data_IF_335540825154
#
_entry.id   IF_335540825154
#
_cell.length_a   1.000
_cell.length_b   1.000
_cell.length_c   1.000
_cell.angle_alpha   90.00
_cell.angle_beta   90.00
_cell.angle_gamma   90.00
#
_symmetry.space_group_name_H-M   'P 1'
#
loop_
_entity.id
_entity.type
_entity.pdbx_description
1 polymer ?
#
# COMPACT_ATOMS: atom_id res chain seq x y z
N UNK A 1 7.11 11.23 -8.02
CA UNK A 1 7.34 9.50 -8.49
C UNK A 1 8.13 9.44 -10.25
N UNK A 2 8.68 8.36 -9.80
CA UNK A 2 9.16 7.71 -11.47
C UNK A 2 8.13 6.91 -12.04
N UNK A 3 7.26 6.36 -11.29
CA UNK A 3 6.00 5.90 -11.66
C UNK A 3 4.53 6.53 -11.80
N UNK A 4 3.84 5.61 -12.31
CA UNK A 4 2.53 6.05 -12.07
C UNK A 4 1.89 6.54 -10.86
N UNK A 5 0.97 7.32 -10.88
CA UNK A 5 0.15 8.05 -9.72
C UNK A 5 -1.34 7.69 -9.75
N UNK A 6 -2.27 7.24 -9.10
CA UNK A 6 -3.37 6.79 -9.05
C UNK A 6 -3.90 7.66 -8.16
N UNK A 7 -5.31 8.80 -8.05
CA UNK A 7 -5.69 9.52 -7.28
C UNK A 7 -7.35 9.32 -7.32
N UNK A 8 -7.83 9.09 -6.38
CA UNK A 8 -9.59 9.15 -6.28
C UNK A 8 -10.12 10.55 -6.70
N UNK A 9 -11.48 10.74 -6.59
CA UNK A 9 -12.16 11.63 -6.67
C UNK A 9 -12.21 11.75 -4.89
N UNK A 10 -12.72 13.50 -4.64
CA UNK A 10 -12.88 13.55 -3.17
C UNK A 10 -13.65 12.79 -2.36
N UNK A 11 -13.38 12.17 -1.19
CA UNK A 11 -14.28 11.36 -0.46
C UNK A 11 -15.56 11.72 -0.17
N UNK A 12 -16.63 11.09 -0.22
CA UNK A 12 -18.23 11.72 0.36
C UNK A 12 -18.51 11.55 1.25
N UNK A 13 -17.13 10.02 2.40
CA UNK A 13 -17.30 10.55 3.66
C UNK A 13 -15.94 10.16 4.45
N UNK A 14 -15.98 10.23 5.57
CA UNK A 14 -14.45 10.07 6.46
C UNK A 14 -14.60 8.10 6.23
N UNK A 15 -13.65 7.99 6.02
CA UNK A 15 -12.80 6.39 6.02
C UNK A 15 -11.98 6.10 7.10
N UNK A 16 -11.80 5.31 7.79
CA UNK A 16 -10.83 4.78 8.50
C UNK A 16 -10.34 3.62 8.33
N UNK A 17 -9.46 3.45 7.67
CA UNK A 17 -8.22 2.27 7.31
C UNK A 17 -7.64 1.84 8.02
N UNK A 18 -8.03 0.39 8.70
CA UNK A 18 -7.17 0.02 9.80
C UNK A 18 -7.15 -1.48 9.27
N UNK A 19 -5.87 -2.11 9.03
CA UNK A 19 -5.48 -3.29 8.95
C UNK A 19 -4.14 -3.51 7.67
N UNK A 20 -4.16 -3.63 6.97
CA UNK A 20 -3.41 -4.14 6.13
C UNK A 20 -3.72 -3.86 4.40
N UNK A 21 -4.12 -2.88 3.83
CA UNK A 21 -4.22 -2.34 2.93
C UNK A 21 -3.37 -3.53 1.50
N UNK A 22 -3.69 -4.06 0.40
CA UNK A 22 -3.17 -4.55 -0.50
C UNK A 22 -3.53 -3.74 -1.80
N UNK A 23 -2.37 -3.49 -2.89
CA UNK A 23 -2.31 -2.92 -4.11
C UNK A 23 -1.43 -4.24 -5.14
N UNK A 24 -2.58 -4.31 -6.00
CA UNK A 24 -2.29 -5.62 -6.94
C UNK A 24 -1.95 -4.47 -8.20
N UNK A 25 -0.77 -4.99 -9.11
CA UNK A 25 -0.79 -4.34 -10.38
C UNK A 25 -0.06 -5.47 -11.02
N UNK A 26 -0.54 -5.32 -12.43
CA UNK A 26 0.17 -6.07 -13.51
C UNK A 26 1.68 -5.39 -14.20
N UNK A 27 2.57 -6.13 -14.42
CA UNK A 27 4.05 -5.28 -14.35
C UNK A 27 4.23 -6.35 -15.15
N UNK A 28 5.64 -6.06 -16.57
CA UNK A 28 6.67 -6.49 -16.76
C UNK A 28 7.72 -6.17 -16.42
N UNK A 29 8.72 -6.81 -17.03
CA UNK A 29 10.01 -6.31 -16.62
C UNK A 29 10.67 -6.92 -17.40
N UNK A 30 12.37 -6.01 -17.44
CA UNK A 30 13.23 -6.33 -18.72
C UNK A 30 13.97 -7.38 -18.30
N UNK A 31 14.05 -8.18 -16.85
CA UNK A 31 15.13 -9.02 -16.24
C UNK A 31 14.10 -9.32 -14.87
N UNK A 32 14.58 -11.06 -14.75
CA UNK A 32 14.07 -11.46 -13.82
C UNK A 32 14.51 -10.75 -12.35
N UNK A 33 13.36 -9.81 -11.86
CA UNK A 33 14.08 -9.09 -11.06
C UNK A 33 13.12 -7.98 -10.72
N UNK A 34 13.48 -6.69 -9.76
CA UNK A 34 12.70 -5.06 -9.72
C UNK A 34 12.03 -5.39 -8.67
N UNK A 35 11.72 -3.95 -8.21
CA UNK A 35 11.29 -3.44 -6.90
C UNK A 35 10.21 -2.35 -7.11
N UNK A 36 9.15 -2.75 -6.57
CA UNK A 36 8.14 -1.36 -6.40
C UNK A 36 8.04 -1.04 -5.19
N UNK A 37 7.78 0.51 -5.19
CA UNK A 37 7.68 1.21 -4.33
C UNK A 37 6.57 1.96 -4.00
N UNK A 38 5.02 1.47 -3.45
CA UNK A 38 4.05 2.14 -3.84
C UNK A 38 3.91 3.28 -2.15
N UNK A 39 3.43 4.43 -2.21
CA UNK A 39 3.59 5.28 -1.48
C UNK A 39 1.19 5.47 -1.17
N UNK A 40 1.39 5.78 -0.53
CA UNK A 40 -0.30 5.59 0.16
C UNK A 40 -0.41 6.90 0.62
N UNK A 41 -1.03 8.18 0.08
CA UNK A 41 -0.79 9.49 0.70
C UNK A 41 -2.58 10.00 0.99
N UNK A 42 -3.04 10.83 1.85
CA UNK A 42 -4.13 11.23 2.44
C UNK A 42 -3.98 12.97 1.73
N UNK A 43 -4.81 13.32 0.58
CA UNK A 43 -4.35 14.53 0.14
C UNK A 43 -5.55 15.54 0.27
N UNK A 44 -5.57 16.67 0.55
CA UNK A 44 -6.16 17.73 0.75
C UNK A 44 -5.67 19.46 0.46
N UNK A 45 -6.76 19.76 -0.63
CA UNK A 45 -6.38 21.09 -0.93
C UNK A 45 -4.95 21.15 -1.77
N UNK A 46 -4.22 20.30 -2.04
CA UNK A 46 -2.93 20.22 -2.72
C UNK A 46 -1.96 19.85 -1.61
N UNK A 47 -2.26 19.81 -0.41
CA UNK A 47 -0.94 19.29 0.48
C UNK A 47 -1.67 17.66 0.48
N UNK A 48 -0.34 17.06 0.74
CA UNK A 48 -0.42 15.52 0.92
C UNK A 48 0.39 15.08 1.63
N UNK A 49 -0.09 13.74 2.56
CA UNK A 49 0.76 13.31 3.74
C UNK A 49 0.76 11.45 3.70
N UNK A 50 2.13 11.38 4.18
CA UNK A 50 2.33 9.89 4.07
C UNK A 50 1.21 9.06 4.56
N UNK A 51 0.49 8.69 4.36
CA UNK A 51 -0.08 7.58 5.21
C UNK A 51 0.37 6.41 5.48
N UNK A 52 1.09 5.41 4.58
CA UNK A 52 1.73 4.25 4.51
C UNK A 52 2.31 3.99 3.25
N UNK A 53 2.99 2.94 3.19
CA UNK A 53 3.71 2.20 1.83
C UNK A 53 3.70 0.94 1.79
N UNK A 54 4.07 0.35 1.02
CA UNK A 54 4.71 -1.08 0.43
C UNK A 54 5.88 -0.93 -0.32
N UNK A 55 6.42 -2.16 -0.21
CA UNK A 55 7.75 -2.10 -0.79
C UNK A 55 7.67 -3.59 -0.93
N UNK A 56 7.98 -4.18 -2.64
CA UNK A 56 8.25 -5.77 -3.04
C UNK A 56 9.33 -5.79 -3.84
N UNK A 57 10.16 -6.44 -3.39
CA UNK A 57 11.28 -7.06 -4.36
C UNK A 57 10.05 -8.10 -5.38
N UNK A 58 10.23 -7.97 -7.16
CA UNK A 58 9.64 -8.29 -7.90
C UNK A 58 9.58 -9.87 -7.63
N UNK A 59 10.69 -10.80 -7.12
CA UNK A 59 11.08 -11.83 -7.03
C UNK A 59 10.04 -12.61 -6.09
N UNK A 60 8.99 -11.94 -5.23
CA UNK A 60 8.00 -12.36 -4.63
C UNK A 60 6.80 -11.94 -4.77
N UNK A 61 6.70 -12.00 -6.14
CA UNK A 61 5.30 -10.84 -6.87
C UNK A 61 4.06 -12.08 -6.26
N UNK A 62 3.90 -12.93 -6.12
CA UNK A 62 3.04 -13.95 -5.59
C UNK A 62 2.26 -13.54 -4.48
N UNK A 63 3.47 -13.03 -3.31
CA UNK A 63 3.31 -12.78 -1.73
C UNK A 63 4.17 -13.98 -1.20
N UNK A 64 4.11 -13.61 0.36
CA UNK A 64 5.15 -14.63 0.85
C UNK A 64 6.58 -14.66 1.06
N UNK A 65 7.27 -16.31 1.16
CA UNK A 65 8.31 -15.78 1.04
C UNK A 65 9.17 -16.99 0.14
N UNK A 66 8.52 -16.90 -0.73
CA UNK A 66 8.83 -18.08 -1.83
C UNK A 66 9.32 -17.20 -3.39
N UNK A 67 10.45 -17.80 -3.75
CA UNK A 67 10.89 -16.79 -5.04
C UNK A 67 10.05 -17.71 -6.23
N UNK A 68 9.72 -16.65 -7.39
CA UNK A 68 8.88 -17.07 -8.67
C UNK A 68 10.07 -16.42 -9.38
N UNK A 69 9.73 -17.23 -10.67
CA UNK A 69 10.41 -16.75 -12.02
C UNK A 69 9.55 -16.48 -13.02
N UNK A 70 9.31 -15.87 -13.94
CA UNK A 70 8.48 -15.65 -15.19
C UNK A 70 9.52 -15.42 -16.47
N UNK A 71 9.05 -15.29 -17.67
CA UNK A 71 9.42 -14.99 -18.70
C UNK A 71 9.35 -13.16 -18.75
N UNK A 72 10.78 -12.31 -18.64
CA UNK A 72 10.74 -11.10 -18.54
C UNK A 72 10.70 -10.69 -20.60
N UNK A 73 9.98 -9.24 -20.03
CA UNK A 73 9.51 -8.92 -21.51
C UNK A 73 8.10 -9.49 -21.82
N UNK A 74 8.11 -10.71 -21.74
CA UNK A 74 7.01 -11.51 -22.31
C UNK A 74 5.62 -11.96 -21.52
N UNK A 75 6.11 -12.38 -20.48
CA UNK A 75 5.02 -12.68 -19.44
C UNK A 75 4.46 -11.36 -18.41
N UNK A 76 3.69 -10.96 -18.04
CA UNK A 76 3.01 -10.37 -17.07
C UNK A 76 2.68 -11.00 -16.37
N UNK A 77 3.07 -10.77 -14.93
CA UNK A 77 3.34 -11.09 -13.30
C UNK A 77 2.48 -9.72 -12.50
N UNK A 78 1.55 -10.30 -11.94
CA UNK A 78 0.73 -9.46 -11.35
C UNK A 78 1.30 -9.42 -9.77
N UNK A 79 1.36 -8.42 -9.51
CA UNK A 79 2.74 -7.85 -8.58
C UNK A 79 1.20 -7.63 -7.06
N UNK A 80 1.23 -9.00 -5.95
CA UNK A 80 0.28 -8.28 -4.82
C UNK A 80 0.99 -8.50 -4.03
N UNK A 81 0.92 -6.55 -3.72
CA UNK A 81 1.62 -6.17 -2.93
C UNK A 81 0.63 -5.89 -1.34
N UNK A 82 1.17 -5.93 -0.04
CA UNK A 82 0.86 -5.45 0.87
C UNK A 82 1.55 -3.89 1.80
N UNK A 83 0.32 -3.40 1.81
CA UNK A 83 1.36 -2.19 2.97
C UNK A 83 1.58 -2.30 4.07
N UNK A 84 2.71 -1.91 4.84
CA UNK A 84 2.89 -2.24 6.07
C UNK A 84 1.17 -1.83 6.95
N UNK A 85 1.18 -2.57 7.80
CA UNK A 85 0.09 -2.29 8.67
C UNK A 85 -0.58 -0.63 9.02
N UNK A 86 -1.49 -0.19 9.32
CA UNK A 86 -1.89 1.07 9.50
C UNK A 86 -2.75 0.98 10.00
N UNK A 87 -3.42 2.08 10.58
CA UNK A 87 -4.77 2.65 11.46
C UNK A 87 -4.87 4.40 11.04
N UNK A 88 -5.15 4.60 9.85
CA UNK A 88 -5.46 5.91 9.58
C UNK A 88 -6.95 6.70 9.75
N UNK A 89 -7.04 7.68 9.60
CA UNK A 89 -8.12 7.99 9.22
C UNK A 89 -8.07 9.40 7.83
N UNK A 90 -9.09 9.12 7.15
CA UNK A 90 -9.27 9.74 5.82
C UNK A 90 -10.40 10.66 5.57
N UNK A 91 -10.12 12.05 5.48
CA UNK A 91 -11.40 12.97 6.25
C UNK A 91 -12.24 12.44 4.35
N UNK A 92 -13.58 13.36 4.87
CA UNK A 92 -14.49 13.86 3.88
C UNK A 92 -14.17 14.77 3.29
N UNK A 93 -13.99 15.22 1.54
CA UNK A 93 -13.20 15.85 1.09
C UNK A 93 -11.81 15.98 0.64
N UNK A 94 -11.04 15.10 1.32
CA UNK A 94 -9.80 14.41 0.94
C UNK A 94 -9.67 13.63 -0.34
N UNK A 95 -8.72 13.40 -0.65
CA UNK A 95 -8.45 12.34 -1.71
C UNK A 95 -7.32 11.23 -1.30
N UNK A 96 -7.74 10.12 -1.96
CA UNK A 96 -6.56 9.07 -1.83
C UNK A 96 -5.52 8.90 -2.81
N UNK A 97 -4.55 9.21 -2.80
CA UNK A 97 -3.35 9.34 -3.37
C UNK A 97 -2.37 8.16 -3.24
N UNK A 98 -2.37 6.84 -4.47
CA UNK A 98 -1.02 6.19 -4.74
C UNK A 98 -0.11 6.31 -5.81
N UNK A 99 0.90 6.42 -5.19
CA UNK A 99 2.24 6.30 -6.31
C UNK A 99 3.28 5.12 -6.36
N UNK A 100 3.94 5.11 -7.65
CA UNK A 100 4.25 3.61 -7.28
C UNK A 100 5.73 4.47 -7.98
N UNK A 101 6.96 3.90 -7.26
CA UNK A 101 7.97 4.24 -7.65
C UNK A 101 9.05 3.01 -7.36
N UNK A 102 10.63 3.13 -7.87
CA UNK A 102 11.14 2.32 -8.46
C UNK A 102 12.05 1.48 -6.90
N UNK A 103 11.75 3.00 -5.91
CA UNK A 103 12.10 2.09 -4.71
C UNK A 103 11.50 3.84 -3.80
N UNK A 104 11.64 3.93 -2.21
CA UNK A 104 11.27 4.28 -1.70
C UNK A 104 12.39 5.36 -0.33
N UNK A 105 11.54 6.35 0.43
CA UNK A 105 12.48 6.72 1.36
C UNK A 105 13.02 5.54 2.40
N UNK A 106 14.45 5.80 2.80
CA UNK A 106 14.73 4.66 3.41
C UNK A 106 15.04 3.23 2.94
N UNK A 107 14.68 2.91 2.21
CA UNK A 107 14.67 1.57 1.47
C UNK A 107 16.04 1.84 0.30
N UNK A 108 16.77 0.40 0.34
CA UNK A 108 17.86 0.27 -0.75
C UNK A 108 17.09 -0.36 -1.62
N UNK A 109 17.80 -0.21 -3.01
CA UNK A 109 17.19 -0.97 -4.08
C UNK A 109 17.26 -2.40 -3.95
N UNK A 110 16.90 -2.89 -5.00
CA UNK A 110 16.70 -4.48 -4.71
C UNK A 110 17.92 -4.97 -5.57
N UNK A 111 18.75 -6.17 -5.03
CA UNK A 111 20.05 -6.77 -5.68
C UNK A 111 19.78 -6.51 -7.15
N UNK A 112 18.57 -7.27 -7.85
CA UNK A 112 18.22 -7.36 -8.78
C UNK A 112 17.62 -6.60 -9.54
N UNK A 113 17.85 -4.99 -9.40
CA UNK A 113 16.82 -3.85 -10.17
C UNK A 113 17.08 -4.50 -11.90
N UNK A 114 15.86 -3.29 -12.51
CA UNK A 114 15.78 -3.90 -13.78
C UNK A 114 14.40 -2.64 -14.15
N UNK A 115 14.43 -2.56 -15.57
CA UNK A 115 12.88 -1.46 -15.57
C UNK A 115 11.93 -2.41 -15.09
N UNK A 116 10.82 -1.50 -14.83
CA UNK A 116 9.61 -2.27 -14.70
C UNK A 116 8.87 -1.28 -15.25
N UNK A 117 7.49 -2.41 -16.12
CA UNK A 117 6.87 -1.27 -17.02
C UNK A 117 4.92 -1.75 -16.19
N UNK A 118 4.52 -0.69 -15.27
CA UNK A 118 3.50 -0.79 -14.86
C UNK A 118 2.27 -1.11 -16.24
N UNK A 119 1.29 -2.21 -15.84
CA UNK A 119 0.01 -2.35 -16.63
C UNK A 119 -1.10 -1.80 -16.03
N UNK A 120 -1.48 -1.37 -16.51
CA UNK A 120 -3.14 -1.29 -15.39
C UNK A 120 -4.31 -2.13 -16.24
N UNK A 121 -4.66 -3.22 -15.88
CA UNK A 121 -5.52 -3.80 -16.37
C UNK A 121 -6.79 -4.57 -15.10
N UNK A 122 -7.50 -5.88 -15.54
CA UNK A 122 -8.73 -5.88 -14.79
C UNK A 122 -7.78 -6.36 -13.57
N UNK A 123 -6.67 -7.13 -13.20
CA UNK A 123 -6.32 -7.54 -11.94
C UNK A 123 -5.74 -6.59 -11.17
N UNK A 124 -5.63 -5.60 -11.69
CA UNK A 124 -5.18 -4.15 -10.74
C UNK A 124 -5.89 -3.47 -10.07
N UNK A 125 -5.70 -3.89 -8.58
CA UNK A 125 -7.01 -3.22 -7.73
C UNK A 125 -6.34 -2.98 -6.52
N UNK A 126 -6.97 -1.63 -5.75
CA UNK A 126 -6.72 -1.38 -4.55
C UNK A 126 -7.85 -1.66 -3.53
N UNK A 127 -7.03 -2.37 -2.48
CA UNK A 127 -8.37 -3.00 -1.33
C UNK A 127 -7.84 -1.89 -0.30
N UNK A 128 -8.87 -1.77 0.16
CA UNK A 128 -8.70 -0.78 1.69
C UNK A 128 -9.30 -1.62 2.49
N UNK A 129 -8.69 -1.74 3.88
CA UNK A 129 -9.11 -2.64 5.09
C UNK A 129 -9.91 -1.74 6.17
N UNK A 130 -11.47 -1.49 5.22
CA UNK A 130 -12.00 -0.12 6.15
C UNK A 130 -12.93 -0.44 7.45
N UNK A 131 -12.68 0.10 7.92
CA UNK A 131 -14.01 0.29 9.64
C UNK A 131 -14.57 0.76 10.50
N UNK A 132 -15.86 0.47 10.42
CA UNK A 132 -16.89 1.42 10.90
C UNK A 132 -16.85 1.76 11.99
N UNK A 133 -16.70 3.16 12.22
CA UNK A 133 -16.53 3.48 13.42
C UNK A 133 -17.46 3.67 14.54
N UNK A 134 -19.05 3.43 13.64
CA UNK A 134 -20.34 3.50 14.66
C UNK A 134 -20.62 2.07 14.85
N UNK A 135 -20.20 1.21 14.33
CA UNK A 135 -20.55 -0.20 14.55
C UNK A 135 -20.45 -0.88 15.88
N UNK A 136 -21.72 -1.49 16.35
CA UNK A 136 -21.73 -1.64 17.84
C UNK A 136 -20.85 -3.04 17.66
N UNK A 137 -20.49 -3.70 17.00
CA UNK A 137 -19.89 -4.81 16.83
C UNK A 137 -18.00 -4.26 17.17
N UNK A 138 -17.76 -3.18 17.30
CA UNK A 138 -16.64 -3.21 17.65
C UNK A 138 -15.90 -2.93 18.58
N UNK A 139 -14.86 -3.77 18.79
CA UNK A 139 -13.86 -4.53 19.74
C UNK A 139 -12.24 -3.75 19.90
N UNK A 140 -12.98 -2.37 20.33
CA UNK A 140 -11.21 -1.66 20.41
C UNK A 140 -10.57 -2.39 22.16
N UNK A 141 -9.40 -2.70 22.00
CA UNK A 141 -8.40 -2.75 22.98
C UNK A 141 -8.73 -2.12 24.11
N UNK A 142 -10.12 -1.93 25.43
CA UNK A 142 -9.67 -1.26 26.45
C UNK A 142 -8.11 -0.71 27.29
N UNK A 143 -7.48 0.15 27.35
CA UNK A 143 -6.38 -0.21 27.85
C UNK A 143 -6.27 -0.43 29.50
N UNK A 144 -5.86 -1.42 30.17
CA UNK A 144 -5.55 -1.64 31.13
C UNK A 144 -5.98 -0.58 31.97
N UNK A 145 -6.76 -0.32 33.28
CA UNK A 145 -6.32 0.92 33.63
C UNK A 145 -5.18 0.39 35.09
N UNK A 146 -4.68 1.42 35.47
CA UNK A 146 -3.37 1.07 36.25
C UNK A 146 -3.88 0.52 37.87
N UNK A 147 -4.10 -0.60 38.42
CA UNK A 147 -4.58 -0.86 39.57
C UNK A 147 -3.53 -0.60 41.12
N UNK A 148 -2.58 0.09 40.57
CA UNK A 148 -1.43 0.45 41.63
C UNK A 148 -1.61 1.48 42.32
N UNK A 149 -1.55 1.88 43.41
CA UNK A 149 -1.56 2.85 44.91
C UNK A 149 -0.46 4.27 44.18
N UNK A 150 0.24 3.84 42.84
CA UNK A 150 1.11 5.25 42.95
C UNK A 150 0.65 5.64 41.46
N UNK A 151 -0.59 5.10 40.44
CA UNK A 151 -0.70 5.13 39.15
C UNK A 151 -2.05 6.57 39.77
N UNK A 152 -1.31 7.55 40.28
CA UNK A 152 -2.55 8.66 39.95
C UNK A 152 -1.92 9.78 39.05
#
# INVERSE_FOLDING_TARGET
SSGPVWETEPLTETLRVAGTPRLHVDVTTASVGGQLYALFEDCFEGTCIHVGHAIMDLRYHAGGDDVQTWAPIIETINAKMEFMPLDAIIEEGHTIRISLASTGEDYLPASTSTIVTVQEGETSTLQLDIIDRDSDARQYFIPPICEHELCA
#
